data_IF_612365871886
#
_entry.id   IF_612365871886
#
_cell.length_a   1.000
_cell.length_b   1.000
_cell.length_c   1.000
_cell.angle_alpha   90.00
_cell.angle_beta   90.00
_cell.angle_gamma   90.00
#
_symmetry.space_group_name_H-M   'P 1'
#
loop_
_entity.id
_entity.type
_entity.pdbx_description
1 polymer ?
#
# COMPACT_ATOMS: atom_id res chain seq x y z
N UNK A 1 -24.31 24.18 30.80
CA UNK A 1 -23.49 24.05 31.45
C UNK A 1 -23.81 22.14 30.65
N UNK A 2 -24.75 21.47 30.74
CA UNK A 2 -25.13 20.27 30.24
C UNK A 2 -24.63 19.85 28.87
N UNK A 3 -25.51 21.68 28.27
CA UNK A 3 -26.27 21.30 26.98
C UNK A 3 -24.29 21.13 26.47
N UNK A 4 -23.53 21.86 26.69
CA UNK A 4 -21.86 21.85 26.14
C UNK A 4 -22.19 20.60 26.15
N UNK A 5 -21.93 19.48 27.16
CA UNK A 5 -21.43 18.35 27.19
C UNK A 5 -22.02 17.47 26.31
N UNK A 6 -23.45 17.66 25.86
CA UNK A 6 -24.44 17.08 24.53
C UNK A 6 -23.55 17.30 23.76
N UNK A 7 -23.73 18.71 23.35
CA UNK A 7 -22.77 19.21 21.98
C UNK A 7 -21.62 18.31 21.46
N UNK A 8 -20.23 18.15 22.37
CA UNK A 8 -19.28 17.27 22.67
C UNK A 8 -19.36 16.33 21.84
N UNK A 9 -20.60 15.55 22.44
CA UNK A 9 -20.90 14.56 22.12
C UNK A 9 -21.04 14.09 20.73
N UNK A 10 -21.74 15.15 20.75
CA UNK A 10 -22.48 15.03 19.09
C UNK A 10 -21.02 15.09 18.27
N UNK A 11 -20.11 15.91 18.80
CA UNK A 11 -18.92 16.19 17.87
C UNK A 11 -17.84 14.85 17.76
N UNK A 12 -17.78 14.21 18.67
CA UNK A 12 -17.19 12.76 18.54
C UNK A 12 -18.25 11.74 17.59
N UNK A 13 -19.19 12.02 17.66
CA UNK A 13 -19.74 10.51 16.94
C UNK A 13 -19.64 11.42 15.09
N UNK A 14 -19.32 12.24 14.91
CA UNK A 14 -19.03 13.16 13.49
C UNK A 14 -17.80 12.94 13.31
N UNK A 15 -17.01 13.19 14.11
CA UNK A 15 -15.22 12.49 14.24
C UNK A 15 -15.58 10.73 13.35
N UNK A 16 -16.11 10.01 14.25
CA UNK A 16 -16.13 8.74 14.16
C UNK A 16 -16.52 8.38 12.74
N UNK A 17 -17.79 9.23 12.17
CA UNK A 17 -17.74 8.84 10.76
C UNK A 17 -16.92 9.45 9.63
N UNK A 18 -16.41 10.27 9.85
CA UNK A 18 -14.93 11.00 9.06
C UNK A 18 -14.33 9.85 9.44
N UNK A 19 -13.69 8.54 10.33
CA UNK A 19 -13.18 8.00 10.09
C UNK A 19 -13.38 6.40 9.47
N UNK A 20 -14.49 6.53 9.74
CA UNK A 20 -15.17 5.45 8.36
C UNK A 20 -14.38 5.20 7.25
N UNK A 21 -15.00 6.50 6.53
CA UNK A 21 -14.83 7.30 5.53
C UNK A 21 -13.45 7.12 4.89
N UNK A 22 -12.27 6.85 5.84
CA UNK A 22 -11.10 6.55 5.39
C UNK A 22 -10.66 5.41 4.63
N UNK A 23 -11.74 4.45 5.18
CA UNK A 23 -11.37 3.13 5.03
C UNK A 23 -11.32 2.74 3.54
N UNK A 24 -11.76 3.51 2.72
CA UNK A 24 -11.47 3.42 1.77
C UNK A 24 -10.66 4.06 0.63
N UNK A 25 -9.89 5.01 1.64
CA UNK A 25 -8.34 5.98 0.85
C UNK A 25 -7.34 5.10 0.63
N UNK A 26 -6.86 5.73 -0.41
CA UNK A 26 -5.87 4.90 -1.14
C UNK A 26 -4.84 5.42 -0.08
N UNK A 27 -4.49 6.39 0.40
CA UNK A 27 -3.81 6.67 1.63
C UNK A 27 -3.57 7.22 2.50
N UNK A 28 -3.61 6.35 3.81
CA UNK A 28 -3.67 7.30 5.17
C UNK A 28 -2.29 7.33 5.61
N UNK A 29 -2.40 8.05 7.11
CA UNK A 29 -1.36 8.47 7.50
C UNK A 29 -1.54 7.58 9.30
N UNK A 30 -0.22 6.52 9.47
CA UNK A 30 -0.77 5.97 10.52
C UNK A 30 0.40 6.10 11.21
N UNK A 31 0.71 5.89 12.77
CA UNK A 31 1.92 5.87 13.26
C UNK A 31 3.14 6.86 12.49
N UNK A 32 3.29 7.85 11.84
CA UNK A 32 3.84 8.65 11.27
C UNK A 32 4.57 8.29 9.93
N UNK A 33 3.86 7.58 9.47
CA UNK A 33 3.54 6.43 8.20
C UNK A 33 2.93 7.30 7.27
N UNK A 34 3.16 7.01 6.07
CA UNK A 34 2.05 6.78 5.16
C UNK A 34 2.01 5.45 4.56
N UNK A 35 0.68 5.48 4.64
CA UNK A 35 0.38 3.79 4.01
C UNK A 35 -0.54 3.80 2.57
N UNK A 36 0.31 3.24 1.94
CA UNK A 36 -0.57 3.61 0.67
C UNK A 36 -0.81 2.08 0.16
N UNK A 37 -2.07 2.10 0.01
CA UNK A 37 -2.89 0.90 -0.34
C UNK A 37 -3.27 0.61 -1.96
N UNK A 38 -2.97 -0.30 -3.09
CA UNK A 38 -2.64 -0.28 -4.05
C UNK A 38 -4.07 -1.29 -4.98
N UNK A 39 -4.94 -1.42 -3.73
CA UNK A 39 -6.15 -2.33 -4.38
C UNK A 39 -6.34 -1.54 -5.52
N UNK A 40 -7.09 -0.12 -5.35
CA UNK A 40 -7.83 0.56 -6.28
C UNK A 40 -6.76 0.72 -7.20
N UNK A 41 -6.13 1.57 -7.05
CA UNK A 41 -4.69 1.97 -7.84
C UNK A 41 -4.54 0.69 -8.88
N UNK A 42 -4.33 -0.20 -8.55
CA UNK A 42 -3.60 -1.34 -8.84
C UNK A 42 -4.49 -2.33 -9.61
N UNK A 43 -5.84 -2.34 -9.32
CA UNK A 43 -6.86 -3.12 -9.34
C UNK A 43 -7.00 -3.60 -10.95
N UNK A 44 -6.55 -2.57 -11.98
CA UNK A 44 -6.28 -2.92 -12.98
C UNK A 44 -4.80 -4.23 -13.86
N UNK A 45 -3.93 -3.84 -12.74
CA UNK A 45 -2.54 -5.02 -13.02
C UNK A 45 -2.50 -6.31 -12.54
N UNK A 46 -2.89 -6.77 -13.36
CA UNK A 46 -3.40 -8.47 -12.96
C UNK A 46 -1.33 -9.28 -12.97
N UNK A 47 -1.36 -10.05 -12.26
CA UNK A 47 -0.71 -11.04 -12.21
C UNK A 47 -0.90 -12.10 -12.93
N UNK A 48 -0.19 -13.50 -12.41
CA UNK A 48 -1.34 -14.37 -13.68
C UNK A 48 -2.12 -14.65 -13.24
N UNK A 49 -2.56 -14.89 -12.04
CA UNK A 49 -4.39 -14.98 -11.68
C UNK A 49 -5.22 -13.67 -11.26
N UNK A 50 -4.99 -12.74 -11.31
CA UNK A 50 -5.29 -11.25 -11.07
C UNK A 50 -4.58 -10.50 -10.23
N UNK A 51 -5.55 -9.64 -9.67
CA UNK A 51 -4.67 -8.27 -9.38
C UNK A 51 -4.19 -8.80 -7.75
N UNK A 52 -2.85 -7.98 -7.54
CA UNK A 52 -2.01 -8.42 -6.90
C UNK A 52 -1.99 -7.45 -5.84
N UNK A 53 -2.80 -6.62 -4.85
CA UNK A 53 -2.35 -5.56 -4.01
C UNK A 53 -1.79 -5.82 -3.23
N UNK A 54 -1.32 -4.41 -2.58
CA UNK A 54 -0.08 -4.24 -1.63
C UNK A 54 -0.38 -2.77 -0.74
N UNK A 55 0.13 -3.06 0.19
CA UNK A 55 0.57 -1.64 0.80
C UNK A 55 2.12 -1.15 1.32
N UNK A 56 2.14 -0.23 0.67
CA UNK A 56 3.78 0.37 1.15
C UNK A 56 3.99 1.38 2.39
N UNK A 57 4.76 1.55 2.79
CA UNK A 57 4.54 2.17 4.09
C UNK A 57 5.79 3.16 4.21
N UNK A 58 5.87 4.11 4.16
CA UNK A 58 6.71 5.32 3.90
C UNK A 58 7.05 6.06 5.12
N UNK A 59 8.10 5.96 5.69
CA UNK A 59 8.37 6.61 6.77
C UNK A 59 9.39 8.28 6.43
N UNK A 60 9.39 8.88 6.76
CA UNK A 60 10.59 9.99 6.42
C UNK A 60 10.83 10.16 5.07
N UNK A 61 10.01 10.06 3.87
CA UNK A 61 10.57 9.70 2.26
C UNK A 61 11.06 8.72 2.16
N UNK A 62 11.03 7.25 3.21
CA UNK A 62 11.95 5.96 2.29
C UNK A 62 10.91 5.19 3.00
N UNK A 63 10.85 3.80 2.05
CA UNK A 63 10.03 2.63 2.25
C UNK A 63 10.51 1.73 3.50
N UNK A 64 9.48 1.93 4.25
CA UNK A 64 9.43 1.04 5.75
C UNK A 64 9.67 -0.16 5.35
N UNK A 65 8.43 -0.62 4.57
CA UNK A 65 8.23 -2.13 4.56
C UNK A 65 6.89 -2.05 3.25
N UNK A 66 6.85 -3.56 2.44
CA UNK A 66 5.79 -3.54 1.91
C UNK A 66 5.19 -4.91 2.18
N UNK A 67 3.87 -4.69 2.56
CA UNK A 67 2.71 -5.87 3.07
C UNK A 67 2.05 -6.12 1.76
N UNK A 68 1.95 -7.51 1.48
CA UNK A 68 0.80 -8.29 0.12
C UNK A 68 -0.08 -8.29 1.27
N UNK A 69 -1.33 -8.10 0.23
CA UNK A 69 -2.55 -8.20 0.50
C UNK A 69 -3.24 -9.78 0.01
N UNK A 70 -3.94 -10.15 0.28
CA UNK A 70 -4.86 -11.19 -0.19
C UNK A 70 -4.83 -11.45 -1.96
N UNK A 71 -4.66 -12.41 -2.25
CA UNK A 71 -5.05 -12.53 -4.10
C UNK A 71 -5.09 -14.00 -4.22
N UNK A 72 -5.50 -13.80 -5.50
CA UNK A 72 -6.09 -15.30 -6.20
C UNK A 72 -4.58 -16.06 -6.52
N UNK A 73 -3.09 -15.52 -6.76
CA UNK A 73 -2.28 -15.91 -6.79
C UNK A 73 -2.18 -17.66 -6.71
N UNK A 74 -1.09 -18.70 -7.58
CA UNK A 74 -1.11 -20.04 -7.25
C UNK A 74 -0.14 -19.79 -5.99
N UNK A 75 -0.76 -20.11 -4.77
CA UNK A 75 0.37 -19.99 -3.15
C UNK A 75 1.71 -20.50 -3.76
N UNK A 76 1.95 -21.80 -4.24
CA UNK A 76 3.61 -22.56 -4.42
C UNK A 76 4.30 -21.17 -5.31
N UNK A 77 3.94 -20.83 -6.23
CA UNK A 77 4.50 -19.41 -6.93
C UNK A 77 4.17 -18.39 -6.10
N UNK A 78 2.99 -17.60 -5.76
CA UNK A 78 3.17 -16.69 -4.97
C UNK A 78 4.36 -16.32 -3.60
N UNK A 79 4.19 -17.59 -2.99
CA UNK A 79 5.16 -17.56 -1.59
C UNK A 79 7.28 -16.97 -1.94
N UNK A 80 7.28 -17.69 -3.68
CA UNK A 80 8.44 -17.62 -4.15
C UNK A 80 8.37 -15.92 -4.32
N UNK A 81 7.72 -15.55 -4.87
CA UNK A 81 7.29 -14.56 -5.51
C UNK A 81 7.85 -13.26 -4.20
N UNK A 82 6.74 -13.61 -3.08
CA UNK A 82 6.63 -12.52 -1.88
C UNK A 82 8.65 -12.62 -1.54
N UNK A 83 8.63 -13.92 -1.09
CA UNK A 83 9.96 -14.01 -0.32
C UNK A 83 11.77 -13.20 -1.12
N UNK A 84 11.40 -13.69 -2.39
CA UNK A 84 12.03 -12.84 -3.49
C UNK A 84 12.09 -11.30 -3.38
N UNK A 85 10.54 -10.74 -3.39
CA UNK A 85 10.55 -9.20 -3.64
C UNK A 85 10.25 -8.14 -2.32
N UNK A 86 9.93 -8.96 -1.29
CA UNK A 86 9.13 -8.18 0.18
C UNK A 86 10.00 -7.51 0.39
N UNK A 87 10.96 -7.37 0.34
CA UNK A 87 12.15 -6.72 1.55
C UNK A 87 13.10 -5.59 0.49
N UNK A 88 12.85 -5.67 -1.11
CA UNK A 88 14.13 -5.36 -2.19
C UNK A 88 13.67 -3.91 -2.05
N UNK A 89 12.65 -3.12 -1.74
CA UNK A 89 12.81 -1.88 -1.45
C UNK A 89 12.98 -0.90 -0.64
N UNK A 90 13.44 -2.22 0.75
CA UNK A 90 12.90 -1.76 1.85
C UNK A 90 14.45 -0.59 2.55
N UNK A 91 14.05 0.34 3.23
CA UNK A 91 15.10 1.34 3.42
C UNK A 91 15.33 2.45 1.59
N UNK A 92 14.94 2.69 0.97
CA UNK A 92 15.25 3.05 0.03
C UNK A 92 14.65 4.53 -0.16
N UNK A 93 14.79 5.42 -0.30
CA UNK A 93 14.71 6.60 -0.55
C UNK A 93 13.32 6.76 -1.70
N UNK A 94 12.05 7.15 -1.33
CA UNK A 94 10.88 7.23 -2.88
C UNK A 94 11.84 7.37 -3.91
N UNK A 95 12.40 8.36 -4.36
CA UNK A 95 13.10 8.29 -5.27
C UNK A 95 13.98 7.54 -5.83
N UNK A 96 14.66 7.46 -5.20
CA UNK A 96 15.47 6.21 -5.55
C UNK A 96 15.06 4.71 -5.79
N UNK A 97 13.69 4.41 -4.92
CA UNK A 97 12.85 3.17 -4.63
C UNK A 97 12.25 3.31 -6.62
N UNK A 98 11.38 4.57 -7.14
CA UNK A 98 11.43 4.26 -8.37
C UNK A 98 11.97 4.26 -9.51
N UNK A 99 13.21 4.76 -9.70
CA UNK A 99 13.95 3.77 -10.41
C UNK A 99 14.75 2.80 -10.15
N UNK A 100 14.56 1.80 -9.29
CA UNK A 100 15.19 0.99 -8.66
C UNK A 100 14.68 -0.20 -9.87
N UNK A 101 15.97 -1.36 -10.38
CA UNK A 101 15.67 -1.96 -10.77
C UNK A 101 16.05 -3.28 -10.11
N UNK A 102 14.32 -3.97 -9.44
CA UNK A 102 14.31 -5.18 -9.06
C UNK A 102 14.40 -6.52 -9.44
N UNK A 103 14.82 -7.14 -9.04
CA UNK A 103 14.45 -8.52 -9.74
C UNK A 103 13.40 -9.45 -9.18
N UNK A 104 12.81 -9.47 -10.31
CA UNK A 104 11.67 -10.80 -10.32
C UNK A 104 12.28 -11.77 -9.93
N UNK A 105 10.97 -13.23 -9.98
CA UNK A 105 11.56 -14.41 -9.50
C UNK A 105 10.93 -14.99 -10.62
N UNK A 106 12.33 -15.97 -11.29
CA UNK A 106 11.64 -16.87 -12.59
C UNK A 106 11.21 -17.58 -12.12
N UNK A 107 10.49 -17.82 -13.49
CA UNK A 107 9.40 -18.74 -13.02
C UNK A 107 7.83 -18.09 -12.87
N UNK A 108 7.85 -17.24 -12.68
CA UNK A 108 6.69 -16.17 -12.05
C UNK A 108 6.72 -14.76 -12.22
N UNK A 109 6.97 -14.61 -13.63
CA UNK A 109 7.53 -13.26 -13.97
C UNK A 109 5.83 -12.21 -14.17
N UNK A 110 4.53 -12.82 -14.13
CA UNK A 110 3.70 -12.12 -14.24
C UNK A 110 3.21 -11.55 -12.90
N UNK A 111 3.20 -12.88 -12.22
CA UNK A 111 3.14 -11.88 -10.73
C UNK A 111 4.27 -11.21 -10.12
N UNK A 112 5.54 -11.36 -10.45
CA UNK A 112 6.85 -10.62 -10.37
C UNK A 112 6.66 -8.65 -11.02
N UNK A 113 6.10 -9.07 -12.18
CA UNK A 113 5.82 -7.61 -12.81
C UNK A 113 4.26 -6.84 -12.11
N UNK A 114 3.78 -7.77 -11.75
CA UNK A 114 2.33 -7.07 -11.11
C UNK A 114 2.81 -6.53 -9.60
N UNK A 115 3.78 -6.93 -8.88
CA UNK A 115 4.37 -6.51 -7.78
C UNK A 115 5.45 -5.26 -7.72
N UNK A 116 6.06 -5.19 -9.02
CA UNK A 116 6.08 -3.91 -9.18
C UNK A 116 5.77 -2.90 -9.84
N UNK A 117 4.57 -2.91 -10.46
CA UNK A 117 4.02 -2.05 -11.35
C UNK A 117 2.95 -1.64 -9.95
N UNK A 118 2.85 -2.13 -9.14
CA UNK A 118 2.02 -1.86 -7.73
C UNK A 118 2.86 -0.85 -6.67
N UNK A 119 3.98 -1.58 -6.87
CA UNK A 119 5.33 -0.50 -5.97
C UNK A 119 5.26 1.05 -6.35
N UNK A 120 5.56 0.58 -7.84
CA UNK A 120 5.64 1.85 -8.47
C UNK A 120 4.59 2.88 -8.42
N UNK A 121 3.40 2.59 -8.94
CA UNK A 121 1.53 2.84 -8.98
C UNK A 121 1.54 3.99 -7.39
N UNK A 122 2.22 3.17 -6.15
CA UNK A 122 1.88 3.85 -4.62
C UNK A 122 2.62 4.26 -4.46
N UNK A 123 4.03 4.57 -4.84
CA UNK A 123 5.10 5.73 -4.88
C UNK A 123 4.87 6.57 -5.48
N UNK A 124 4.45 6.19 -6.55
CA UNK A 124 3.65 7.99 -7.46
C UNK A 124 2.80 8.40 -7.04
N UNK A 125 2.17 7.97 -6.58
CA UNK A 125 0.65 8.28 -5.76
C UNK A 125 1.34 9.36 -4.44
N UNK A 126 2.16 8.48 -3.55
CA UNK A 126 2.85 9.22 -2.40
C UNK A 126 3.33 10.48 -2.81
N UNK A 127 4.39 10.60 -3.53
CA UNK A 127 5.24 11.70 -4.36
C UNK A 127 3.84 12.96 -4.80
N UNK A 128 2.91 12.66 -5.40
CA UNK A 128 1.43 13.54 -5.99
C UNK A 128 0.57 14.00 -4.40
N UNK A 129 0.62 13.15 -3.34
CA UNK A 129 -0.19 13.53 -2.31
C UNK A 129 0.01 13.48 -0.98
N UNK A 130 0.79 13.77 -0.96
CA UNK A 130 2.05 13.96 0.09
C UNK A 130 1.82 15.20 1.02
#
# INVERSE_FOLDING_TARGET
MKKMMISCAALLLTIVLVSAAKDDKVMVKENGAYVVNTTELGKKVDGYAGPTPLKVYIRKGKVEKIEFLPNQETPKYWNAVKKQMQNAWDGMKVTDALKAQVDGRTGATFSSDAVKENVKLALEYYEKNK
#
